data_IF_679713318254
#
_entry.id   IF_679713318254
#
_cell.length_a   1.000
_cell.length_b   1.000
_cell.length_c   1.000
_cell.angle_alpha   90.00
_cell.angle_beta   90.00
_cell.angle_gamma   90.00
#
_symmetry.space_group_name_H-M   'P 1'
#
loop_
_entity.id
_entity.type
_entity.pdbx_description
1 polymer ?
#
# COMPACT_ATOMS: atom_id res chain seq x y z
N UNK A 1 -21.95 5.35 29.79
CA UNK A 1 -20.72 6.55 29.25
C UNK A 1 -19.61 5.54 28.90
N UNK A 2 -19.94 5.24 27.12
CA UNK A 2 -18.59 4.93 27.07
C UNK A 2 -18.53 5.02 25.15
N UNK A 3 -18.04 6.43 24.79
CA UNK A 3 -17.99 6.37 23.66
C UNK A 3 -16.82 5.39 22.87
N UNK A 4 -17.38 4.65 22.07
CA UNK A 4 -16.57 3.61 21.25
C UNK A 4 -16.09 4.36 20.45
N UNK A 5 -15.32 4.53 20.06
CA UNK A 5 -15.05 5.41 18.51
C UNK A 5 -14.62 4.01 17.71
N UNK A 6 -15.11 4.52 16.16
CA UNK A 6 -15.18 3.28 15.30
C UNK A 6 -13.98 3.36 14.88
N UNK A 7 -13.53 2.15 15.33
CA UNK A 7 -11.88 2.06 14.41
C UNK A 7 -12.25 1.36 12.98
N UNK A 8 -11.04 2.41 12.21
CA UNK A 8 -11.17 2.18 10.67
C UNK A 8 -10.47 0.97 10.55
N UNK A 9 -10.32 -0.25 11.48
CA UNK A 9 -9.39 -0.78 11.63
C UNK A 9 -9.99 -2.19 11.71
N UNK A 10 -10.42 -3.39 10.95
CA UNK A 10 -11.13 -4.74 11.30
C UNK A 10 -12.50 -5.22 10.59
N UNK A 11 -12.51 -4.99 9.24
CA UNK A 11 -13.22 -5.71 8.82
C UNK A 11 -12.33 -6.98 7.88
N UNK A 12 -11.94 -8.02 8.84
CA UNK A 12 -11.00 -9.13 7.96
C UNK A 12 -12.29 -9.70 7.49
N UNK A 13 -12.49 -9.69 5.84
CA UNK A 13 -12.99 -10.05 4.96
C UNK A 13 -12.08 -11.57 4.72
N UNK A 14 -12.01 -12.87 4.17
CA UNK A 14 -11.64 -13.89 4.52
C UNK A 14 -10.13 -13.85 3.59
N UNK A 15 -9.78 -12.42 3.51
CA UNK A 15 -8.71 -12.45 2.88
C UNK A 15 -8.08 -11.13 4.48
N UNK A 16 -6.83 -11.15 4.68
CA UNK A 16 -5.91 -10.46 6.03
C UNK A 16 -5.87 -9.13 4.58
N UNK A 17 -6.59 -8.59 3.49
CA UNK A 17 -6.52 -7.30 2.68
C UNK A 17 -7.73 -6.45 3.20
N UNK A 18 -6.46 -5.26 3.95
CA UNK A 18 -7.26 -3.81 4.44
C UNK A 18 -8.11 -3.20 3.30
N UNK A 19 -8.62 -2.48 3.61
CA UNK A 19 -9.13 -1.58 2.52
C UNK A 19 -8.60 -0.78 2.25
N UNK A 20 -7.40 -0.16 2.82
CA UNK A 20 -6.17 0.71 2.31
C UNK A 20 -5.46 -0.26 1.04
N UNK A 21 -5.23 -1.42 1.19
CA UNK A 21 -4.86 -2.30 -0.01
C UNK A 21 -5.36 -2.52 -0.95
N UNK A 22 -6.33 -3.10 -1.04
CA UNK A 22 -7.51 -2.98 -2.52
C UNK A 22 -7.48 -1.34 -2.98
N UNK A 23 -7.38 -0.29 -2.28
CA UNK A 23 -7.50 1.08 -2.79
C UNK A 23 -6.32 1.30 -3.58
N UNK A 24 -4.90 0.51 -2.80
CA UNK A 24 -3.44 0.51 -3.46
C UNK A 24 -3.77 -0.18 -4.83
N UNK A 25 -4.08 -1.39 -4.84
CA UNK A 25 -4.13 -2.21 -6.21
C UNK A 25 -4.94 -1.49 -7.33
N UNK A 26 -6.32 -0.98 -6.57
CA UNK A 26 -6.81 -0.43 -7.79
C UNK A 26 -6.81 1.00 -8.40
N UNK A 27 -5.54 1.35 -7.22
CA UNK A 27 -4.76 2.45 -7.95
C UNK A 27 -5.98 3.98 -7.67
N UNK A 28 -6.43 4.11 -6.47
CA UNK A 28 -7.57 4.82 -5.79
C UNK A 28 -6.74 5.87 -5.26
N UNK A 29 -6.04 6.73 -5.55
CA UNK A 29 -5.25 8.18 -4.76
C UNK A 29 -5.89 8.47 -3.88
N UNK A 30 -7.62 8.92 -4.44
CA UNK A 30 -7.77 10.10 -3.53
C UNK A 30 -8.49 9.28 -2.42
N UNK A 31 -8.67 7.63 -2.40
CA UNK A 31 -8.86 6.92 -1.19
C UNK A 31 -8.09 6.65 -0.62
N UNK A 32 -6.60 6.70 -1.11
CA UNK A 32 -5.25 6.23 -0.38
C UNK A 32 -5.22 7.38 0.49
N UNK A 33 -5.13 8.54 -0.23
CA UNK A 33 -4.79 9.97 0.69
C UNK A 33 -5.62 10.07 1.95
N UNK A 34 -7.40 9.77 1.38
CA UNK A 34 -7.91 9.75 2.61
C UNK A 34 -7.55 9.46 3.50
N UNK A 35 -7.19 7.83 3.35
CA UNK A 35 -6.79 6.86 4.37
C UNK A 35 -5.71 7.46 5.47
N UNK A 36 -4.34 7.33 4.41
CA UNK A 36 -3.26 7.50 5.43
C UNK A 36 -3.33 9.17 5.87
N UNK A 37 -3.65 10.25 5.53
CA UNK A 37 -4.05 11.76 5.77
C UNK A 37 -4.70 12.32 6.84
N UNK A 38 -6.38 11.37 6.33
CA UNK A 38 -7.04 12.35 7.61
C UNK A 38 -7.67 10.71 8.44
N UNK A 39 -7.07 9.35 7.79
CA UNK A 39 -7.41 8.30 9.09
C UNK A 39 -6.72 8.01 9.66
N UNK A 40 -5.33 8.55 9.45
CA UNK A 40 -3.82 7.97 9.95
C UNK A 40 -3.60 6.29 10.01
N UNK A 41 -4.30 5.71 9.19
CA UNK A 41 -4.19 4.31 8.72
C UNK A 41 -2.97 3.66 9.20
N UNK A 42 -3.18 2.54 9.59
CA UNK A 42 -1.93 1.34 9.83
C UNK A 42 -1.31 1.21 8.37
N UNK A 43 -0.26 1.65 7.84
CA UNK A 43 0.68 1.16 6.50
C UNK A 43 1.68 0.35 6.36
N UNK A 44 1.83 -0.17 8.01
CA UNK A 44 2.49 -1.45 7.69
C UNK A 44 2.11 -3.21 8.10
N UNK A 45 0.37 -3.05 7.57
CA UNK A 45 -0.11 -4.06 7.30
C UNK A 45 0.48 -4.88 6.36
N UNK A 46 0.74 -6.54 6.22
CA UNK A 46 0.66 -7.32 5.19
C UNK A 46 -0.03 -7.85 4.98
N UNK A 47 -0.33 -8.43 3.54
CA UNK A 47 -1.26 -9.31 3.39
C UNK A 47 -1.67 -10.95 3.64
N UNK A 48 -2.36 -11.90 3.23
CA UNK A 48 -1.88 -13.10 2.95
C UNK A 48 -0.40 -13.72 2.50
N UNK A 49 0.11 -12.95 1.37
CA UNK A 49 1.29 -13.00 0.66
C UNK A 49 2.37 -12.60 1.20
N UNK A 50 2.42 -12.02 2.24
CA UNK A 50 3.25 -10.62 3.14
C UNK A 50 3.44 -10.10 2.26
N UNK A 51 2.73 -9.42 1.21
CA UNK A 51 2.71 -8.09 0.15
C UNK A 51 2.27 -6.67 1.01
N UNK A 52 3.47 -6.39 1.16
CA UNK A 52 2.57 -4.33 1.96
C UNK A 52 2.23 -3.78 1.05
N UNK A 53 1.67 -3.11 1.37
CA UNK A 53 0.81 -1.57 0.62
C UNK A 53 1.89 -1.44 -0.66
N UNK A 54 2.70 -1.47 -0.50
CA UNK A 54 4.02 -0.83 -1.73
C UNK A 54 4.05 -2.02 -2.80
N UNK A 55 3.96 -3.14 -2.48
CA UNK A 55 3.95 -4.40 -3.33
C UNK A 55 2.22 -4.14 -3.96
N UNK A 56 1.27 -4.17 -2.90
CA UNK A 56 -0.54 -4.22 -4.13
C UNK A 56 0.11 -2.79 -4.93
N UNK A 57 0.80 -1.26 -4.40
CA UNK A 57 0.39 -0.36 -5.44
C UNK A 57 1.22 -0.60 -6.37
N UNK A 58 2.24 -1.32 -6.42
CA UNK A 58 3.24 -2.05 -7.51
C UNK A 58 2.44 -2.73 -8.55
N UNK A 59 2.04 -3.58 -8.23
CA UNK A 59 1.20 -4.75 -8.31
C UNK A 59 0.29 -4.49 -9.13
N UNK A 60 -0.62 -3.75 -9.22
CA UNK A 60 -1.53 -3.02 -10.71
C UNK A 60 -1.06 -2.80 -12.04
N UNK A 61 0.00 -2.32 -12.02
CA UNK A 61 0.79 -1.65 -13.21
C UNK A 61 1.64 -2.70 -14.50
N UNK A 62 -0.01 -2.62 -15.07
CA UNK A 62 0.30 -2.76 -16.52
C UNK A 62 -0.03 -1.78 -17.53
N UNK A 63 -0.47 -0.56 -16.69
CA UNK A 63 -0.50 0.48 -17.64
C UNK A 63 0.23 1.71 -16.67
N UNK A 64 1.41 2.17 -17.47
CA UNK A 64 2.38 3.65 -17.04
C UNK A 64 1.57 4.53 -16.59
N UNK A 65 0.40 3.98 -15.45
CA UNK A 65 -0.42 5.28 -15.18
C UNK A 65 0.43 6.35 -13.80
N UNK A 66 0.57 7.90 -13.83
CA UNK A 66 1.46 7.86 -13.16
C UNK A 66 0.89 8.04 -11.69
N UNK A 67 -0.80 8.08 -11.44
CA UNK A 67 -0.92 7.48 -9.90
C UNK A 67 -0.54 6.64 -9.03
N UNK A 68 0.63 5.56 -9.95
CA UNK A 68 1.38 4.66 -9.17
C UNK A 68 2.12 5.65 -8.28
N UNK A 69 2.92 5.93 -8.67
CA UNK A 69 4.24 7.14 -8.23
C UNK A 69 3.63 7.94 -7.29
N UNK A 70 2.11 9.07 -7.02
CA UNK A 70 1.84 9.36 -6.16
C UNK A 70 1.43 8.38 -5.26
N UNK A 71 0.64 7.22 -5.35
CA UNK A 71 0.73 6.28 -4.04
C UNK A 71 1.93 6.05 -3.39
N UNK A 72 2.87 5.63 -4.47
CA UNK A 72 3.75 5.04 -3.82
C UNK A 72 4.68 6.24 -2.89
N UNK A 73 4.89 7.34 -3.26
CA UNK A 73 5.44 8.88 -2.68
C UNK A 73 4.38 9.12 -1.20
N UNK A 74 2.97 9.17 -1.04
CA UNK A 74 2.32 9.30 -0.09
C UNK A 74 3.06 8.04 0.94
N UNK A 75 2.97 6.38 0.75
CA UNK A 75 3.22 6.00 1.18
C UNK A 75 4.66 5.86 1.72
N UNK A 76 5.83 6.50 1.18
CA UNK A 76 7.36 6.47 1.88
C UNK A 76 7.25 7.77 2.42
N UNK A 77 6.16 8.63 1.72
CA UNK A 77 6.50 9.80 3.11
C UNK A 77 6.20 9.69 4.28
N UNK A 78 5.16 8.01 4.83
CA UNK A 78 4.90 7.91 6.24
C UNK A 78 6.41 8.03 6.94
N UNK A 79 7.07 7.42 6.26
CA UNK A 79 8.38 6.89 6.79
C UNK A 79 8.05 5.71 7.98
N UNK A 80 6.72 4.97 7.67
CA UNK A 80 6.48 3.58 8.21
C UNK A 80 6.80 2.21 7.79
N UNK A 81 6.92 2.60 6.61
CA UNK A 81 6.83 1.30 5.36
C UNK A 81 8.23 1.03 5.32
N UNK A 82 8.82 -0.46 5.11
CA UNK A 82 9.80 -0.68 5.08
C UNK A 82 9.86 -1.16 3.59
N UNK A 83 10.84 -0.98 2.47
CA UNK A 83 11.21 -1.14 1.68
C UNK A 83 11.90 -2.41 0.78
N UNK A 84 12.32 -3.13 2.22
CA UNK A 84 12.81 -4.49 2.16
C UNK A 84 12.40 -5.39 2.60
N UNK A 85 11.01 -5.35 3.02
CA UNK A 85 10.18 -6.30 3.40
C UNK A 85 9.84 -7.18 2.16
N UNK A 86 10.19 -8.46 2.08
CA UNK A 86 9.97 -9.42 1.37
C UNK A 86 8.83 -10.32 1.61
N UNK A 87 8.24 -10.14 0.47
CA UNK A 87 7.12 -11.21 0.38
C UNK A 87 7.38 -12.33 0.18
N UNK A 88 6.04 -13.50 0.10
CA UNK A 88 6.21 -15.05 0.07
C UNK A 88 7.02 -15.39 -0.83
N UNK A 89 7.15 -14.84 -1.70
CA UNK A 89 8.04 -14.96 -3.30
C UNK A 89 9.55 -14.51 -3.21
N UNK A 90 9.72 -14.35 -1.75
CA UNK A 90 11.19 -13.61 -1.61
C UNK A 90 11.35 -12.50 -2.13
N UNK A 91 10.02 -11.20 -3.14
CA UNK A 91 10.37 -10.43 -3.67
C UNK A 91 10.07 -8.70 -2.59
N UNK A 92 10.89 -7.95 -2.89
CA UNK A 92 11.06 -6.84 -2.22
C UNK A 92 9.62 -5.66 -2.94
N UNK A 93 8.65 -4.86 -2.56
CA UNK A 93 8.18 -3.75 -3.79
C UNK A 93 9.13 -3.49 -4.55
N UNK A 94 10.41 -3.05 -4.22
CA UNK A 94 11.59 -2.78 -5.37
C UNK A 94 11.95 -4.10 -6.55
N UNK A 95 11.81 -4.73 -6.43
CA UNK A 95 11.62 -6.06 -7.54
C UNK A 95 10.46 -5.54 -8.36
N UNK A 96 9.24 -5.74 -7.55
CA UNK A 96 7.77 -5.37 -8.70
C UNK A 96 8.13 -3.91 -8.78
N UNK A 97 8.34 -2.49 -8.42
CA UNK A 97 8.51 -1.29 -9.32
C UNK A 97 9.85 -1.61 -10.35
N UNK A 98 10.54 -2.57 -10.07
CA UNK A 98 11.46 -2.37 -11.40
C UNK A 98 10.93 -2.99 -12.50
N UNK A 99 10.40 -4.63 -11.75
CA UNK A 99 9.28 -5.03 -12.92
C UNK A 99 8.39 -4.40 -13.14
N UNK A 100 7.95 -3.18 -12.92
CA UNK A 100 6.91 -2.39 -13.38
C UNK A 100 7.31 -0.64 -14.35
N UNK A 101 8.60 -1.29 -14.44
CA UNK A 101 8.80 0.00 -15.08
C UNK A 101 8.71 1.60 -14.63
N UNK A 102 8.81 1.40 -13.30
CA UNK A 102 8.64 2.85 -12.39
C UNK A 102 10.12 3.22 -11.78
N UNK A 103 10.56 3.67 -13.31
CA UNK A 103 12.12 3.92 -12.12
C UNK A 103 12.53 4.94 -11.52
N UNK A 104 11.27 5.89 -11.49
CA UNK A 104 11.28 7.10 -10.44
C UNK A 104 10.67 6.35 -8.90
N UNK A 105 10.68 5.20 -8.68
CA UNK A 105 10.42 4.59 -6.90
C UNK A 105 12.16 3.95 -7.02
N UNK A 106 12.59 3.85 -7.76
CA UNK A 106 14.20 3.24 -7.50
C UNK A 106 15.22 4.32 -7.05
N UNK A 107 14.62 6.04 -7.13
CA UNK A 107 15.27 6.73 -7.06
C UNK A 107 15.62 7.07 -5.57
N UNK A 108 14.06 6.79 -4.92
CA UNK A 108 13.90 7.43 -3.15
C UNK A 108 14.95 6.59 -2.43
#
# INVERSE_FOLDING_TARGET
>A
VEEEGADPSGSFDRHLTTPIQEACEAQRLDVVRYFVEERAADVTGLDDFWDTLLHDACVGHYSRDPLALEIVEILVKTGKIDLDTKNLCGCSPLHFAAGACLPAVVEY
#
